data_IF_703111215927
#
_entry.id   IF_703111215927
#
_cell.length_a   1.000
_cell.length_b   1.000
_cell.length_c   1.000
_cell.angle_alpha   90.00
_cell.angle_beta   90.00
_cell.angle_gamma   90.00
#
_symmetry.space_group_name_H-M   'P 1'
#
loop_
_entity.id
_entity.type
_entity.pdbx_description
1 polymer ?
#
# COMPACT_ATOMS: atom_id res chain seq x y z
N UNK A 1 3.81 -11.47 -2.74
CA UNK A 1 2.40 -12.23 -1.59
C UNK A 1 1.33 -11.13 -1.01
N UNK A 2 0.14 -11.45 -0.86
CA UNK A 2 -0.57 -11.04 -0.05
C UNK A 2 -1.25 -10.98 1.28
N UNK A 3 -0.62 -10.12 2.05
CA UNK A 3 -0.73 -9.95 3.51
C UNK A 3 -1.94 -9.60 4.03
N UNK A 4 -2.86 -9.02 3.20
CA UNK A 4 -3.83 -8.61 3.69
C UNK A 4 -4.83 -8.74 2.68
N UNK A 5 -6.47 -9.61 3.01
CA UNK A 5 -7.00 -9.35 1.90
C UNK A 5 -8.62 -9.43 2.10
N UNK A 6 -9.71 -9.03 1.50
CA UNK A 6 -10.70 -9.10 1.28
C UNK A 6 -11.58 -10.86 1.31
N UNK A 7 -10.33 -11.49 1.07
CA UNK A 7 -10.83 -12.62 0.10
C UNK A 7 -11.08 -13.81 1.53
N UNK A 8 -10.38 -13.07 2.70
CA UNK A 8 -9.93 -13.63 3.61
C UNK A 8 -10.76 -12.95 5.19
N UNK A 9 -10.83 -11.86 5.23
CA UNK A 9 -11.77 -11.19 6.12
C UNK A 9 -12.52 -9.56 5.38
N UNK A 10 -13.77 -9.46 5.93
CA UNK A 10 -14.21 -7.94 5.87
C UNK A 10 -14.64 -7.51 7.28
N UNK A 11 -13.57 -6.15 7.62
CA UNK A 11 -12.80 -5.34 6.80
C UNK A 11 -11.16 -6.19 6.84
N UNK A 12 -10.70 -6.02 5.48
CA UNK A 12 -9.34 -6.88 5.62
C UNK A 12 -8.43 -6.27 6.61
N UNK A 13 -8.41 -5.18 6.94
CA UNK A 13 -7.45 -4.55 7.81
C UNK A 13 -8.11 -4.24 9.21
N UNK A 14 -9.11 -4.47 9.35
CA UNK A 14 -10.12 -4.75 11.09
C UNK A 14 -10.38 -3.06 10.99
N UNK A 15 -10.65 -2.39 9.99
CA UNK A 15 -11.43 -1.16 10.24
C UNK A 15 -12.28 -0.56 8.55
N UNK A 16 -12.85 0.04 8.69
CA UNK A 16 -13.68 1.09 7.98
C UNK A 16 -13.17 2.74 7.63
N UNK A 17 -12.46 2.34 8.26
CA UNK A 17 -12.22 4.32 8.39
C UNK A 17 -11.35 4.18 7.10
N UNK A 18 -11.14 5.49 6.48
CA UNK A 18 -10.65 5.57 5.46
C UNK A 18 -10.79 4.79 4.13
N UNK A 19 -11.89 4.05 4.46
CA UNK A 19 -12.62 3.25 2.87
C UNK A 19 -11.72 2.18 2.57
N UNK A 20 -11.30 1.67 3.94
CA UNK A 20 -9.96 0.63 3.31
C UNK A 20 -10.91 -0.56 3.91
N UNK A 21 -12.00 -1.04 3.93
CA UNK A 21 -12.57 -2.24 4.41
C UNK A 21 -12.53 -3.51 3.34
N UNK A 22 -12.26 -3.19 1.88
CA UNK A 22 -11.81 -4.17 0.90
C UNK A 22 -10.65 -4.09 0.42
N UNK A 23 -9.49 -3.31 0.85
CA UNK A 23 -8.35 -2.92 0.65
C UNK A 23 -7.21 -4.22 0.73
N UNK A 24 -6.15 -4.18 -0.40
CA UNK A 24 -5.51 -5.74 -0.51
C UNK A 24 -3.44 -5.02 -0.12
N UNK A 25 -3.45 -5.68 0.71
CA UNK A 25 -1.43 -5.46 0.48
C UNK A 25 -0.82 -6.64 0.13
N UNK A 26 -0.15 -6.27 -1.06
CA UNK A 26 0.74 -6.81 -1.92
C UNK A 26 1.87 -6.51 -1.45
N UNK A 27 2.64 -7.63 -0.75
CA UNK A 27 3.96 -7.78 -0.55
C UNK A 27 4.89 -8.58 -1.51
N UNK A 28 5.96 -7.88 -1.74
CA UNK A 28 6.82 -8.23 -2.81
C UNK A 28 7.63 -9.47 -2.29
N UNK A 29 8.36 -10.66 -2.78
CA UNK A 29 8.92 -11.31 -2.69
C UNK A 29 10.04 -11.97 -3.31
N UNK A 30 11.14 -12.05 -2.69
CA UNK A 30 12.01 -13.18 -3.37
C UNK A 30 11.60 -14.41 -4.00
N UNK A 31 13.10 -15.33 -4.87
CA UNK A 31 12.65 -17.02 -5.08
C UNK A 31 12.64 -17.13 -4.14
N UNK A 32 12.92 -17.06 -2.94
CA UNK A 32 12.52 -17.89 -1.60
C UNK A 32 11.14 -17.96 -1.28
N UNK A 33 10.31 -16.82 -1.57
CA UNK A 33 8.83 -16.55 -1.26
C UNK A 33 8.77 -15.69 0.34
N UNK A 34 10.14 -14.98 0.05
CA UNK A 34 10.29 -14.29 1.24
C UNK A 34 10.14 -12.64 0.95
N UNK A 35 9.76 -11.49 2.03
CA UNK A 35 9.48 -10.38 1.71
C UNK A 35 11.41 -9.31 2.38
N UNK A 36 11.49 -10.39 3.32
CA UNK A 36 13.14 -10.19 3.55
C UNK A 36 13.58 -11.51 4.10
N UNK A 37 15.19 -11.44 4.33
CA UNK A 37 15.78 -12.43 4.95
C UNK A 37 15.47 -12.24 6.66
N UNK A 38 15.11 -13.52 7.32
CA UNK A 38 14.41 -13.00 8.92
C UNK A 38 16.27 -13.75 9.66
N UNK A 39 16.62 -13.01 10.63
CA UNK A 39 17.70 -13.21 11.46
C UNK A 39 17.00 -13.04 12.89
N UNK A 40 17.85 -13.64 14.02
CA UNK A 40 17.92 -13.08 15.29
C UNK A 40 17.89 -11.53 15.36
N UNK A 41 18.51 -10.69 14.83
CA UNK A 41 18.63 -9.71 14.97
C UNK A 41 17.61 -8.99 14.77
N UNK A 42 16.53 -9.04 13.42
CA UNK A 42 15.60 -8.57 12.61
C UNK A 42 14.34 -8.82 13.87
N UNK A 43 14.49 -9.78 15.03
CA UNK A 43 13.46 -9.98 16.08
C UNK A 43 13.48 -8.80 17.19
N UNK A 44 14.68 -7.90 17.14
CA UNK A 44 14.73 -6.90 18.27
C UNK A 44 15.21 -5.47 17.65
N UNK A 45 15.51 -5.36 16.30
CA UNK A 45 15.87 -3.84 15.69
C UNK A 45 14.96 -3.84 14.12
N UNK A 46 14.56 -2.88 13.90
CA UNK A 46 14.05 -2.36 13.25
C UNK A 46 15.05 -2.37 11.74
N UNK A 47 14.49 -2.47 10.81
CA UNK A 47 15.71 -3.10 9.14
C UNK A 47 15.64 -1.33 8.60
N UNK A 48 16.73 -1.65 7.51
CA UNK A 48 16.75 -0.62 6.46
C UNK A 48 15.77 -1.37 5.31
N UNK A 49 14.44 -0.63 5.05
CA UNK A 49 13.61 -0.91 4.23
C UNK A 49 14.03 -1.45 2.14
N UNK A 50 15.61 -0.93 2.31
CA UNK A 50 16.44 -1.87 1.17
C UNK A 50 16.15 -3.13 0.99
N UNK A 51 16.42 -3.65 2.47
CA UNK A 51 16.51 -5.21 2.58
C UNK A 51 15.43 -5.88 2.02
N UNK A 52 14.37 -5.12 1.95
CA UNK A 52 13.07 -6.16 1.79
C UNK A 52 13.14 -6.16 -0.02
N UNK A 53 12.16 -7.08 -0.73
CA UNK A 53 12.13 -7.20 -1.79
C UNK A 53 11.45 -6.36 -2.89
N UNK A 54 10.65 -5.67 -2.01
CA UNK A 54 9.69 -4.95 -2.66
C UNK A 54 10.14 -3.77 -3.00
N UNK A 55 10.70 -2.62 -1.71
CA UNK A 55 11.76 -1.86 -1.69
C UNK A 55 12.10 -1.03 -3.25
N UNK A 56 11.60 -0.14 -3.85
CA UNK A 56 12.14 0.25 -5.19
C UNK A 56 11.20 -0.28 -5.99
N UNK A 57 10.38 -1.15 -5.92
CA UNK A 57 10.15 -1.88 -7.08
C UNK A 57 8.93 -0.94 -8.23
N UNK A 58 9.24 -1.00 -9.13
CA UNK A 58 7.99 -0.39 -9.96
C UNK A 58 6.61 -0.57 -9.49
N UNK A 59 5.62 0.02 -9.40
CA UNK A 59 4.34 0.57 -8.83
C UNK A 59 3.85 0.59 -10.88
N UNK A 60 3.01 0.43 -11.23
CA UNK A 60 2.35 0.98 -12.14
C UNK A 60 0.39 1.02 -12.28
N UNK A 61 -0.02 1.65 -13.03
CA UNK A 61 -1.21 1.99 -12.82
C UNK A 61 -2.14 0.83 -12.78
N UNK A 62 -2.86 0.51 -12.22
CA UNK A 62 -3.67 -0.63 -12.45
C UNK A 62 -5.00 -0.94 -13.16
N UNK A 63 -5.35 0.21 -13.82
CA UNK A 63 -6.15 0.86 -14.32
C UNK A 63 -6.03 1.99 -15.59
N UNK A 64 -6.36 1.96 -16.59
CA UNK A 64 -6.42 3.55 -17.41
C UNK A 64 -7.31 4.03 -16.89
N UNK A 65 -6.97 5.44 -16.26
CA UNK A 65 -7.59 6.40 -15.78
C UNK A 65 -7.01 7.71 -15.84
N UNK A 66 -7.49 8.79 -14.68
CA UNK A 66 -7.37 10.19 -14.92
C UNK A 66 -6.66 10.08 -13.21
N UNK A 67 -5.27 10.88 -13.18
CA UNK A 67 -4.39 10.60 -11.62
C UNK A 67 -5.53 11.99 -10.64
N UNK A 68 -6.01 11.48 -9.82
CA UNK A 68 -6.80 12.72 -9.17
C UNK A 68 -6.08 13.75 -8.02
N UNK A 69 -4.98 12.42 -7.31
CA UNK A 69 -4.26 13.04 -6.78
C UNK A 69 -2.77 12.14 -6.59
N UNK A 70 -1.78 13.15 -6.40
CA UNK A 70 -0.31 12.14 -6.51
C UNK A 70 -0.14 12.94 -5.06
N UNK A 71 0.86 12.93 -4.04
CA UNK A 71 1.79 13.05 -2.82
C UNK A 71 2.77 12.30 -3.18
N UNK A 72 4.22 13.08 -2.99
CA UNK A 72 5.38 13.03 -2.33
C UNK A 72 6.12 13.39 -1.79
N UNK A 73 7.30 13.16 -1.13
CA UNK A 73 7.97 13.78 -0.29
C UNK A 73 8.15 13.49 1.16
N UNK A 74 7.38 12.75 1.84
CA UNK A 74 6.87 11.92 2.54
C UNK A 74 8.44 10.47 3.01
N UNK A 75 8.96 10.85 4.27
CA UNK A 75 10.30 10.21 4.40
C UNK A 75 9.73 8.22 4.32
N UNK A 76 10.46 7.73 3.85
CA UNK A 76 10.69 6.38 3.92
C UNK A 76 10.96 6.19 5.25
N UNK A 77 10.44 4.78 6.88
CA UNK A 77 11.15 4.86 7.53
C UNK A 77 11.62 3.40 7.53
N UNK A 78 12.40 2.74 8.70
CA UNK A 78 12.70 1.62 8.88
C UNK A 78 11.44 0.93 9.10
N UNK A 79 11.53 -0.73 8.49
CA UNK A 79 10.44 -1.92 8.44
C UNK A 79 10.71 -2.08 9.84
N UNK A 80 9.51 -2.06 10.97
CA UNK A 80 9.09 -2.68 11.80
C UNK A 80 8.73 -4.08 12.19
N UNK A 81 9.44 -5.08 11.70
CA UNK A 81 8.97 -6.83 12.16
C UNK A 81 9.47 -7.20 13.82
N UNK A 82 9.51 -8.10 14.17
CA UNK A 82 9.06 -8.54 15.47
C UNK A 82 8.84 -7.61 16.74
N UNK A 83 9.54 -7.66 17.82
CA UNK A 83 9.54 -6.89 18.68
C UNK A 83 9.10 -5.37 18.59
N UNK A 84 9.85 -4.82 17.74
CA UNK A 84 9.99 -3.15 17.19
C UNK A 84 8.44 -3.05 16.22
N UNK A 85 7.60 -4.31 15.97
CA UNK A 85 6.60 -3.13 15.39
C UNK A 85 5.49 -3.13 16.68
N UNK A 86 5.73 -3.23 17.96
CA UNK A 86 5.08 -3.13 19.30
C UNK A 86 4.61 -1.76 19.27
N UNK A 87 5.81 -1.40 19.88
CA UNK A 87 6.49 0.50 19.58
C UNK A 87 5.92 1.18 18.58
N UNK A 88 5.98 0.66 17.57
CA UNK A 88 5.36 1.14 16.20
C UNK A 88 3.85 1.08 15.97
N UNK A 89 2.95 -0.16 16.84
CA UNK A 89 1.41 0.18 16.83
C UNK A 89 1.49 0.90 17.75
N UNK A 90 2.21 1.56 19.00
CA UNK A 90 1.97 2.55 19.85
C UNK A 90 1.43 3.69 18.55
N UNK A 91 1.79 3.97 18.21
CA UNK A 91 1.92 5.80 16.93
C UNK A 91 0.80 5.78 16.05
N UNK A 92 -0.04 4.42 15.82
CA UNK A 92 -1.02 4.41 15.21
C UNK A 92 -2.25 5.42 15.66
N UNK A 93 -2.53 5.37 16.78
CA UNK A 93 -3.64 6.63 17.19
C UNK A 93 -3.52 8.00 16.73
N UNK A 94 -2.54 8.07 16.68
CA UNK A 94 -1.80 9.37 16.38
C UNK A 94 -1.41 9.48 14.78
N UNK A 95 -1.36 8.21 14.27
CA UNK A 95 -1.46 8.54 12.57
C UNK A 95 -2.98 8.74 11.97
N UNK A 96 -3.84 8.33 12.58
CA UNK A 96 -5.31 8.15 12.28
C UNK A 96 -5.79 10.00 12.73
N UNK A 97 -5.49 10.02 14.09
CA UNK A 97 -5.89 11.56 14.44
C UNK A 97 -5.39 12.82 13.35
N UNK A 98 -3.70 12.29 13.00
CA UNK A 98 -3.31 13.21 11.65
C UNK A 98 -3.88 12.96 10.06
N UNK A 99 -4.92 12.19 9.87
CA UNK A 99 -5.53 11.77 8.96
C UNK A 99 -5.06 10.91 7.81
N UNK A 100 -5.70 10.93 6.77
CA UNK A 100 -5.48 9.95 5.51
C UNK A 100 -4.07 10.18 5.04
N UNK A 101 -3.59 11.51 5.05
CA UNK A 101 -2.12 11.60 4.20
C UNK A 101 -0.67 10.92 5.23
N UNK A 102 -1.12 10.78 6.51
CA UNK A 102 -0.02 10.26 7.62
C UNK A 102 -0.29 8.86 7.44
N UNK A 103 -1.34 7.70 7.05
CA UNK A 103 -1.80 6.92 6.67
C UNK A 103 -0.74 6.10 5.60
N UNK A 104 -1.18 7.01 4.60
CA UNK A 104 -1.36 6.53 2.97
C UNK A 104 0.17 6.79 2.54
N UNK A 105 1.05 8.04 3.38
CA UNK A 105 2.24 8.70 3.06
C UNK A 105 2.01 8.43 1.43
N UNK A 106 3.68 8.73 0.72
CA UNK A 106 2.98 9.02 -0.93
C UNK A 106 2.23 8.04 -1.52
N UNK A 107 1.51 8.56 -2.19
CA UNK A 107 0.23 7.96 -2.71
C UNK A 107 -0.19 8.33 -4.17
N UNK A 108 -0.72 7.80 -4.94
CA UNK A 108 -1.54 8.33 -6.17
C UNK A 108 -2.92 7.38 -6.21
N UNK A 109 -3.75 8.40 -6.29
CA UNK A 109 -4.98 8.10 -6.17
C UNK A 109 -5.58 8.21 -8.00
N UNK A 110 -5.80 7.20 -8.81
CA UNK A 110 -6.41 7.42 -9.96
C UNK A 110 -8.18 6.90 -10.13
N UNK A 111 -8.74 7.91 -11.03
CA UNK A 111 -9.76 7.61 -11.06
C UNK A 111 -10.51 6.79 -12.67
N UNK A 112 -11.35 6.37 -12.67
CA UNK A 112 -11.59 5.19 -13.53
C UNK A 112 -13.21 4.86 -13.59
N UNK A 113 -13.92 5.30 -14.31
CA UNK A 113 -15.10 5.28 -14.58
C UNK A 113 -16.03 5.70 -13.18
N UNK A 114 -15.96 6.42 -12.59
CA UNK A 114 -16.43 7.12 -11.46
C UNK A 114 -15.73 6.34 -9.99
N UNK A 115 -15.04 5.15 -9.86
CA UNK A 115 -14.27 4.84 -8.84
C UNK A 115 -12.86 5.33 -8.92
N UNK A 116 -12.17 5.26 -7.64
CA UNK A 116 -11.12 5.75 -7.35
C UNK A 116 -10.03 4.78 -6.69
N UNK A 117 -9.17 4.48 -7.16
CA UNK A 117 -8.19 3.53 -6.77
C UNK A 117 -6.85 4.07 -5.82
N UNK A 118 -6.35 3.90 -4.79
CA UNK A 118 -5.45 4.66 -3.96
C UNK A 118 -4.49 3.64 -4.38
N UNK A 119 -3.53 3.63 -4.42
CA UNK A 119 -1.75 3.35 -4.53
C UNK A 119 -1.03 3.86 -3.43
N UNK A 120 -0.70 3.22 -2.22
CA UNK A 120 -0.05 3.79 -0.99
C UNK A 120 0.96 3.22 -0.91
N UNK A 121 2.00 3.82 0.31
CA UNK A 121 3.06 3.83 0.59
C UNK A 121 4.46 3.45 -0.51
N UNK A 122 4.13 4.41 -0.96
CA UNK A 122 5.21 4.75 -2.22
C UNK A 122 6.19 5.29 -2.02
N UNK A 123 7.81 4.95 -2.50
CA UNK A 123 9.09 6.02 -2.36
C UNK A 123 8.61 6.75 -2.41
N UNK A 124 9.86 7.32 -1.60
CA UNK A 124 10.18 8.74 -1.70
C UNK A 124 10.70 9.41 -3.10
N UNK A 125 10.14 10.53 -3.29
CA UNK A 125 11.08 10.64 -4.66
C UNK A 125 10.83 10.36 -5.97
N UNK A 126 9.73 8.99 -6.08
CA UNK A 126 9.49 8.29 -6.86
C UNK A 126 7.92 8.25 -7.84
N UNK A 127 7.04 9.21 -7.08
CA UNK A 127 6.18 9.75 -7.75
C UNK A 127 6.25 10.28 -8.85
N UNK A 128 6.05 9.94 -10.59
CA UNK A 128 6.12 10.00 -11.41
C UNK A 128 5.39 10.36 -12.46
N UNK A 129 3.77 10.73 -11.84
CA UNK A 129 2.69 11.24 -12.26
C UNK A 129 1.62 12.63 -11.82
N UNK A 130 1.38 13.00 -12.22
CA UNK A 130 0.79 14.63 -11.68
C UNK A 130 -0.77 14.62 -11.85
N UNK A 131 -1.59 15.58 -10.70
CA UNK A 131 -2.66 15.20 -11.06
C UNK A 131 -2.98 16.05 -11.82
N UNK A 132 -4.51 14.88 -12.74
CA UNK A 132 -4.98 15.06 -14.54
C UNK A 132 -4.15 14.57 -14.87
N UNK A 133 -3.33 14.07 -14.95
CA UNK A 133 -2.73 13.50 -15.90
C UNK A 133 -3.59 12.00 -16.33
N UNK A 134 -3.85 12.30 -17.99
CA UNK A 134 -3.91 10.69 -18.19
C UNK A 134 -3.09 9.27 -17.76
N UNK A 135 -3.46 7.82 -17.15
CA UNK A 135 -2.57 7.15 -17.34
C UNK A 135 -2.86 5.98 -17.94
N UNK A 136 -2.26 5.38 -19.00
CA UNK A 136 -2.94 4.02 -19.15
C UNK A 136 -2.79 2.93 -18.21
N UNK A 137 -3.24 1.64 -18.22
CA UNK A 137 -3.15 0.05 -17.25
C UNK A 137 -1.71 -0.06 -17.86
N UNK A 138 -1.18 -0.55 -16.55
CA UNK A 138 0.22 -0.76 -16.85
C UNK A 138 1.41 0.42 -16.95
N UNK A 139 1.10 1.42 -17.08
CA UNK A 139 1.69 2.30 -17.17
C UNK A 139 3.18 3.12 -15.41
N UNK A 140 4.18 3.30 -15.13
CA UNK A 140 4.53 3.87 -14.13
C UNK A 140 4.32 4.60 -13.23
N UNK A 141 3.53 4.52 -12.07
CA UNK A 141 2.95 5.84 -11.43
C UNK A 141 4.26 5.92 -10.35
N UNK A 142 5.01 5.10 -9.86
CA UNK A 142 5.98 4.99 -8.69
C UNK A 142 6.81 3.61 -8.22
N UNK A 143 7.02 3.64 -7.19
CA UNK A 143 7.60 2.83 -6.54
C UNK A 143 7.47 2.54 -5.46
N UNK A 144 7.39 1.20 -4.86
CA UNK A 144 6.97 0.49 -3.79
C UNK A 144 8.34 1.15 -2.35
N UNK A 145 7.59 1.72 -1.85
CA UNK A 145 8.50 2.39 -0.56
C UNK A 145 7.58 1.85 0.70
N UNK A 146 8.23 2.48 1.63
CA UNK A 146 8.10 2.35 3.31
C UNK A 146 6.91 3.48 3.74
N UNK A 147 6.45 4.36 3.25
CA UNK A 147 6.28 5.98 3.90
C UNK A 147 4.44 5.81 4.36
N UNK A 148 4.42 6.75 5.32
CA UNK A 148 3.19 6.79 6.09
C UNK A 148 3.07 5.19 6.57
N UNK A 149 1.95 4.78 7.41
CA UNK A 149 1.85 3.89 8.11
C UNK A 149 1.87 2.43 7.72
N UNK A 150 3.13 2.44 7.56
CA UNK A 150 3.83 0.60 6.96
C UNK A 150 4.45 0.37 7.37
N UNK A 151 4.37 -1.19 7.93
CA UNK A 151 5.11 -1.74 9.03
C UNK A 151 6.44 -2.81 8.31
N UNK A 152 6.15 -2.90 7.13
CA UNK A 152 7.28 -3.03 5.84
C UNK A 152 6.87 -2.87 4.39
N UNK A 153 7.93 -2.87 3.44
CA UNK A 153 7.36 -2.31 2.44
C UNK A 153 6.53 -3.57 1.65
N UNK A 154 5.40 -2.60 1.29
CA UNK A 154 4.48 -3.34 0.60
C UNK A 154 3.86 -2.33 -0.54
N UNK A 155 2.63 -2.67 -1.05
CA UNK A 155 2.11 -1.84 -2.10
C UNK A 155 0.47 -1.83 -1.50
N UNK A 156 0.13 -0.91 -0.54
CA UNK A 156 -1.60 -1.23 -0.69
C UNK A 156 -2.46 -0.65 -1.66
N UNK A 157 -3.75 -1.30 -1.83
CA UNK A 157 -4.05 -0.54 -3.03
C UNK A 157 -5.52 -0.94 -2.25
N UNK A 158 -6.62 0.12 -2.47
CA UNK A 158 -7.90 0.19 -2.11
C UNK A 158 -8.80 0.78 -3.09
N UNK A 159 -10.21 0.48 -3.19
CA UNK A 159 -10.58 1.13 -4.65
C UNK A 159 -12.22 1.68 -3.20
N UNK A 160 -12.55 3.12 -3.84
CA UNK A 160 -13.41 4.17 -3.43
C UNK A 160 -14.48 4.35 -4.15
N UNK A 161 -15.04 5.17 -4.03
CA UNK A 161 -16.84 5.54 -4.75
C UNK A 161 -16.49 6.88 -4.77
N UNK A 162 -15.56 7.62 -4.01
CA UNK A 162 -15.02 9.29 -3.64
C UNK A 162 -13.69 9.28 -3.37
N UNK A 163 -13.57 10.20 -4.27
CA UNK A 163 -11.56 10.79 -4.08
C UNK A 163 -11.09 11.42 -2.78
N UNK A 164 -12.13 11.21 -2.10
CA UNK A 164 -11.68 11.72 -0.67
C UNK A 164 -11.75 10.42 0.49
N UNK A 165 -11.03 9.50 0.84
CA UNK A 165 -11.08 8.63 1.72
C UNK A 165 -11.85 8.71 3.26
N UNK A 166 -11.63 10.24 3.41
CA UNK A 166 -12.16 10.32 4.50
C UNK A 166 -13.83 10.24 4.89
N UNK A 167 -14.58 11.06 3.55
CA UNK A 167 -15.80 10.42 3.25
C UNK A 167 -15.99 9.38 2.35
N UNK A 168 -15.38 8.67 1.57
CA UNK A 168 -15.84 7.86 0.63
C UNK A 168 -16.31 6.46 1.65
N UNK A 169 -16.86 5.41 0.64
CA UNK A 169 -17.45 3.99 1.29
C UNK A 169 -16.15 3.39 0.15
N UNK A 170 -15.88 2.03 1.27
CA UNK A 170 -15.07 1.12 0.51
C UNK A 170 -15.89 0.25 -0.76
N UNK A 171 -15.05 0.38 -1.37
CA UNK A 171 -15.71 -0.56 -2.97
C UNK A 171 -14.94 -1.61 -2.86
N UNK A 172 -15.55 -3.24 -3.15
CA UNK A 172 -14.89 -4.59 -3.31
C UNK A 172 -14.10 -4.52 -4.74
N UNK A 173 -13.18 -5.00 -4.84
CA UNK A 173 -12.38 -5.23 -5.83
C UNK A 173 -12.59 -6.24 -6.50
N UNK A 174 -12.29 -6.67 -8.09
CA UNK A 174 -12.02 -7.82 -8.44
C UNK A 174 -11.48 -7.95 -9.37
N UNK A 175 -10.94 -9.31 -9.47
CA UNK A 175 -9.69 -10.27 -10.39
C UNK A 175 -10.07 -11.02 -11.62
N UNK A 176 -9.62 -11.03 -12.35
CA UNK A 176 -9.92 -11.95 -13.83
C UNK A 176 -9.62 -13.49 -12.96
N UNK A 177 -9.04 -14.00 -12.13
CA UNK A 177 -8.25 -14.97 -11.89
C UNK A 177 -9.03 -15.26 -10.24
N UNK A 178 -9.99 -14.30 -9.82
CA UNK A 178 -10.23 -13.80 -8.74
C UNK A 178 -9.37 -13.62 -7.86
N UNK A 179 -10.48 -13.18 -6.71
CA UNK A 179 -9.41 -12.16 -5.10
C UNK A 179 -8.41 -13.15 -4.66
N UNK A 180 -7.23 -12.86 -4.75
CA UNK A 180 -5.73 -13.76 -3.99
C UNK A 180 -5.93 -13.13 -2.58
N UNK A 181 -6.16 -14.81 -1.76
CA UNK A 181 -5.62 -15.32 -0.55
C UNK A 181 -4.41 -14.53 0.65
N UNK A 182 -4.65 -14.19 1.25
CA UNK A 182 -3.03 -14.25 2.56
C UNK A 182 -2.50 -15.62 2.17
N UNK A 183 -1.09 -14.87 1.88
CA UNK A 183 -0.10 -16.23 1.79
C UNK A 183 -0.09 -16.19 0.19
N UNK A 184 -0.87 -15.98 -1.00
CA UNK A 184 -0.80 -16.61 -2.07
C UNK A 184 0.39 -15.48 -2.96
N UNK A 185 1.11 -15.97 -3.68
CA UNK A 185 1.98 -15.29 -4.45
C UNK A 185 1.02 -14.62 -5.79
N UNK A 186 0.97 -13.78 -6.43
CA UNK A 186 0.30 -13.18 -7.29
C UNK A 186 1.47 -12.44 -8.71
N UNK A 187 1.52 -13.28 -9.60
CA UNK A 187 2.05 -12.99 -10.60
C UNK A 187 1.52 -11.38 -11.64
N UNK A 188 2.21 -10.82 -11.95
CA UNK A 188 1.97 -9.04 -12.70
C UNK A 188 2.05 -9.94 -13.79
#
# INVERSE_FOLDING_TARGET
MVQNSPADRVPSHGTRLFATSYAIDFTPVDGSGRSARITLASLFRAQPPELFAGFGRAVTAPVSGVVRAARDGEPDHAAFRGFPSIGYAATQARRVREGWPALAGNHVIIEFSGVFIALCHLKRGSVCVEPGQRVGCGEPVGRCGNSGNSTEPHLHVQAMDLADPGRASALPVSFPDGLPRNGSVVHG
#
